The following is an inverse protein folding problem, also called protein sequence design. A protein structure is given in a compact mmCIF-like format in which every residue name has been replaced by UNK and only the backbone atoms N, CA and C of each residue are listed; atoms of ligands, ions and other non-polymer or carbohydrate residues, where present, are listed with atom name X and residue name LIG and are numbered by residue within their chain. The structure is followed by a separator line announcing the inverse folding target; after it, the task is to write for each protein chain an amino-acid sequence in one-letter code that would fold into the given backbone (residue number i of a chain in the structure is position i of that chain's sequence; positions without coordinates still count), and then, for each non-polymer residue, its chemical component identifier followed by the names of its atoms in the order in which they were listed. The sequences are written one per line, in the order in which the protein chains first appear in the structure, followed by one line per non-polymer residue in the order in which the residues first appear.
data_IF_231998113120
#
_entry.id   IF_231998113120
#
_cell.length_a   1.000
_cell.length_b   1.000
_cell.length_c   1.000
_cell.angle_alpha   90.00
_cell.angle_beta   90.00
_cell.angle_gamma   90.00
#
_symmetry.space_group_name_H-M   'P 1'
#
loop_
_entity.id
_entity.type
_entity.pdbx_description
1 polymer ?
#
# COMPACT_ATOMS: atom_id res chain seq x y z
N UNK A 1 -23.84 12.17 -0.03
CA UNK A 1 -22.64 11.36 -0.33
C UNK A 1 -21.71 12.16 1.01
N UNK A 2 -21.92 11.10 2.22
CA UNK A 2 -21.03 11.71 3.42
C UNK A 2 -19.69 10.69 3.46
N UNK A 3 -18.80 11.98 2.96
CA UNK A 3 -17.65 11.28 3.24
C UNK A 3 -17.00 11.75 4.34
N UNK A 4 -15.79 10.73 4.83
CA UNK A 4 -15.59 10.60 6.40
C UNK A 4 -14.22 10.71 6.71
N UNK A 5 -13.63 11.78 6.32
CA UNK A 5 -12.09 11.52 6.59
C UNK A 5 -11.55 11.09 7.93
N UNK A 6 -10.99 10.58 8.09
CA UNK A 6 -10.39 10.35 9.97
C UNK A 6 -8.63 10.53 9.87
N UNK A 7 -8.23 11.87 10.45
CA UNK A 7 -7.03 11.84 10.88
C UNK A 7 -6.51 11.98 9.59
N UNK A 8 -6.81 13.56 8.94
CA UNK A 8 -5.29 13.92 7.99
C UNK A 8 -4.11 14.89 8.98
N UNK A 9 -2.98 14.27 8.83
CA UNK A 9 -1.75 15.05 9.42
C UNK A 9 -1.00 15.79 8.53
N UNK A 10 -1.08 17.03 8.43
CA UNK A 10 -0.71 17.90 7.65
C UNK A 10 1.32 18.19 7.94
N UNK A 11 2.00 17.77 7.36
CA UNK A 11 3.26 18.40 6.90
C UNK A 11 3.87 19.24 5.52
N UNK A 12 4.06 19.74 6.03
CA UNK A 12 5.09 20.58 4.73
C UNK A 12 6.15 20.07 3.91
N UNK A 13 5.54 19.80 3.11
CA UNK A 13 6.24 18.68 1.83
C UNK A 13 5.93 17.01 1.67
N UNK A 14 5.23 16.59 2.29
CA UNK A 14 4.49 15.01 2.07
C UNK A 14 3.34 15.01 1.45
N UNK A 15 3.44 13.71 0.83
CA UNK A 15 2.37 13.08 0.48
C UNK A 15 1.08 12.61 1.71
N UNK A 16 0.09 12.88 1.78
CA UNK A 16 -1.01 12.52 2.79
C UNK A 16 -1.58 11.22 1.89
N UNK A 17 -1.78 10.02 2.72
CA UNK A 17 -2.48 8.56 2.51
C UNK A 17 -3.59 8.50 3.62
N UNK A 18 -4.79 8.74 2.84
CA UNK A 18 -5.81 8.20 3.51
C UNK A 18 -6.64 7.45 2.69
N UNK A 19 -8.02 7.39 4.12
CA UNK A 19 -9.21 5.74 3.00
C UNK A 19 -10.37 6.80 3.00
N UNK A 20 -10.61 7.15 1.83
CA UNK A 20 -12.24 7.03 1.87
C UNK A 20 -13.62 6.27 1.60
N UNK A 21 -14.22 6.40 3.14
CA UNK A 21 -14.98 4.88 2.89
C UNK A 21 -16.55 5.68 2.61
N UNK A 22 -17.16 4.78 1.42
CA UNK A 22 -18.23 5.54 0.86
C UNK A 22 -19.16 4.79 1.51
N UNK A 23 -20.31 5.05 2.32
CA UNK A 23 -21.67 4.94 2.83
C UNK A 23 -22.65 4.60 1.92
N UNK A 24 -23.57 3.89 1.99
CA UNK A 24 -24.71 3.46 1.27
C UNK A 24 -24.31 3.39 -0.31
N UNK A 25 -23.17 2.74 -0.28
CA UNK A 25 -23.22 1.36 -1.92
C UNK A 25 -23.31 0.36 -1.13
N UNK A 26 -24.10 -0.58 -2.37
CA UNK A 26 -23.93 -1.76 -2.63
C UNK A 26 -22.21 -2.62 -2.12
N UNK A 27 -22.10 -3.37 -0.71
CA UNK A 27 -21.35 -3.77 -0.90
C UNK A 27 -20.76 -5.10 -1.85
N UNK A 28 -20.17 -4.91 -2.98
CA UNK A 28 -19.82 -5.54 -3.96
C UNK A 28 -18.62 -5.79 -4.04
N UNK A 29 -17.88 -6.89 -3.41
CA UNK A 29 -16.64 -7.42 -3.49
C UNK A 29 -16.07 -7.71 -4.76
N UNK A 30 -14.83 -6.94 -5.14
CA UNK A 30 -14.11 -6.91 -6.37
C UNK A 30 -12.62 -8.06 -5.87
N UNK A 31 -12.83 -9.30 -6.39
CA UNK A 31 -11.74 -9.78 -5.98
C UNK A 31 -10.74 -10.10 -7.33
N UNK A 32 -10.58 -9.72 -8.15
CA UNK A 32 -10.19 -9.83 -10.07
C UNK A 32 -8.96 -8.78 -9.03
N UNK A 33 -7.45 -9.56 -9.75
CA UNK A 33 -6.25 -9.10 -9.59
C UNK A 33 -5.69 -9.52 -11.05
N UNK A 34 -4.66 -8.94 -11.74
CA UNK A 34 -4.02 -9.31 -12.41
C UNK A 34 -2.98 -10.56 -12.04
N UNK A 35 -3.48 -11.77 -12.34
CA UNK A 35 -2.79 -12.89 -12.38
C UNK A 35 -2.11 -13.83 -13.40
N UNK A 36 -1.13 -14.58 -13.22
CA UNK A 36 -0.54 -15.01 -14.46
C UNK A 36 -1.58 -16.56 -14.98
N UNK A 37 -1.92 -17.44 -15.80
CA UNK A 37 -2.18 -18.92 -15.73
C UNK A 37 -2.23 -19.42 -14.66
N UNK A 38 -0.68 -19.62 -14.24
CA UNK A 38 -0.69 -20.28 -12.83
C UNK A 38 -1.21 -19.83 -11.72
N UNK A 39 -1.90 -18.51 -11.50
CA UNK A 39 -2.62 -18.07 -10.22
C UNK A 39 -1.22 -17.32 -9.50
N UNK A 40 -0.18 -16.71 -10.30
CA UNK A 40 0.88 -15.80 -9.45
C UNK A 40 0.61 -14.71 -9.44
N UNK A 41 0.73 -13.72 -8.83
CA UNK A 41 0.32 -12.41 -8.79
C UNK A 41 1.59 -11.84 -8.44
N UNK A 42 2.41 -10.86 -9.02
CA UNK A 42 3.42 -10.21 -8.92
C UNK A 42 3.20 -9.03 -8.29
N UNK A 43 4.02 -8.95 -6.91
CA UNK A 43 3.79 -7.59 -6.23
C UNK A 43 4.80 -6.76 -6.74
N UNK A 44 4.66 -5.60 -6.30
CA UNK A 44 5.78 -4.56 -6.88
C UNK A 44 6.10 -4.26 -8.22
N UNK A 45 4.78 -4.54 -8.75
CA UNK A 45 4.47 -4.23 -10.08
C UNK A 45 4.07 -2.84 -10.24
N UNK A 46 4.39 -1.44 -10.08
CA UNK A 46 4.20 -0.25 -9.63
C UNK A 46 3.77 0.48 -11.42
N UNK A 47 4.45 0.19 -11.90
CA UNK A 47 4.11 1.07 -13.28
C UNK A 47 2.81 1.43 -13.45
N UNK A 48 2.89 2.30 -13.68
CA UNK A 48 1.38 3.53 -13.52
C UNK A 48 0.91 3.53 -12.14
N UNK A 49 1.38 2.93 -10.93
CA UNK A 49 0.75 3.31 -10.05
C UNK A 49 1.90 4.48 -9.58
N UNK A 50 1.02 5.45 -8.49
CA UNK A 50 1.68 6.45 -8.26
C UNK A 50 1.02 6.37 -6.31
N UNK A 51 2.08 6.42 -5.72
CA UNK A 51 1.87 6.20 -4.01
C UNK A 51 3.22 7.52 -3.47
N UNK A 52 3.68 7.96 -4.06
CA UNK A 52 4.76 9.37 -3.68
C UNK A 52 3.87 10.77 -3.63
N UNK A 53 4.02 11.18 -5.23
CA UNK A 53 3.74 12.59 -5.12
C UNK A 53 3.06 13.20 -5.79
N UNK A 54 1.85 12.38 -6.47
CA UNK A 54 1.03 12.81 -7.19
C UNK A 54 -0.50 12.32 -7.01
N UNK A 55 -1.47 13.43 -6.99
CA UNK A 55 -3.08 13.15 -6.80
C UNK A 55 -3.47 12.01 -6.78
N UNK A 56 -3.84 10.65 -6.24
CA UNK A 56 -4.29 9.49 -6.94
C UNK A 56 -5.56 9.41 -5.81
N UNK A 57 -6.35 8.10 -6.77
CA UNK A 57 -7.49 7.59 -6.17
C UNK A 57 -7.32 5.98 -7.01
N UNK A 58 -7.35 4.94 -5.67
CA UNK A 58 -7.15 3.94 -6.42
C UNK A 58 -8.60 3.07 -5.26
N UNK A 59 -9.09 2.32 -5.93
CA UNK A 59 -10.28 1.45 -6.00
C UNK A 59 -9.64 -0.37 -5.76
N UNK A 60 -9.33 -0.43 -7.02
CA UNK A 60 -9.51 -2.04 -7.47
C UNK A 60 -8.05 -2.29 -6.29
N UNK A 61 -8.50 -4.05 -6.66
CA UNK A 61 -7.66 -4.95 -5.45
C UNK A 61 -6.21 -4.91 -5.89
N UNK A 62 -5.88 -5.29 -7.21
CA UNK A 62 -4.55 -4.96 -7.37
C UNK A 62 -3.66 -3.99 -7.03
N UNK A 63 -4.08 -2.87 -6.85
CA UNK A 63 -3.20 -1.63 -6.64
C UNK A 63 -3.25 -1.41 -5.15
N UNK A 64 -4.32 -1.73 -4.15
CA UNK A 64 -4.17 -2.15 -3.25
C UNK A 64 -3.26 -2.85 -2.31
N UNK A 65 -3.24 -3.69 -3.29
CA UNK A 65 -2.67 -5.18 -2.51
C UNK A 65 -0.73 -4.68 -3.31
N UNK A 66 -0.93 -3.96 -3.82
CA UNK A 66 0.68 -3.24 -4.28
C UNK A 66 0.82 -2.25 -3.17
N UNK A 67 0.03 -1.45 -2.94
CA UNK A 67 0.15 -0.35 -2.01
C UNK A 67 0.40 -0.89 -0.28
N UNK A 68 -0.01 -2.03 -0.36
CA UNK A 68 -0.16 -2.67 0.96
C UNK A 68 0.94 -3.51 1.46
N UNK A 69 1.81 -4.08 0.24
CA UNK A 69 2.83 -4.54 0.39
C UNK A 69 4.20 -3.58 -0.08
N UNK A 70 3.89 -2.23 -0.50
CA UNK A 70 5.14 -1.47 -0.44
C UNK A 70 4.83 -0.98 1.25
N UNK A 71 3.97 -0.37 1.99
CA UNK A 71 3.74 -0.35 3.16
C UNK A 71 4.60 -1.23 4.19
N UNK A 72 4.24 -2.51 3.47
CA UNK A 72 4.64 -3.82 4.99
C UNK A 72 6.68 -3.36 4.54
N UNK A 73 7.23 -3.21 3.39
CA UNK A 73 8.24 -3.41 3.23
C UNK A 73 9.06 -2.59 3.94
N UNK A 74 8.65 -0.72 3.51
CA UNK A 74 8.85 0.47 4.40
C UNK A 74 9.02 0.32 5.73
N UNK A 75 8.01 0.16 6.83
CA UNK A 75 7.80 -0.08 7.65
C UNK A 75 8.90 -0.99 8.41
N UNK A 76 8.93 -2.33 7.59
CA UNK A 76 10.16 -3.02 7.69
C UNK A 76 11.52 -2.34 7.87
N UNK A 77 11.98 -2.15 6.96
CA UNK A 77 13.17 -1.37 6.94
C UNK A 77 13.38 -0.15 7.92
N UNK A 78 12.21 0.45 7.71
CA UNK A 78 12.12 1.86 8.90
C UNK A 78 12.19 1.15 10.45
N UNK A 79 11.88 0.26 10.81
CA UNK A 79 11.67 0.16 12.11
C UNK A 79 13.08 -0.90 12.49
N UNK A 80 13.52 -1.63 11.30
CA UNK A 80 14.83 -1.44 11.88
C UNK A 80 16.00 -1.26 10.77
N UNK A 81 15.84 0.23 11.10
CA UNK A 81 16.81 1.14 9.92
C UNK A 81 18.54 1.25 11.42
N UNK A 82 18.25 0.83 12.55
CA UNK A 82 19.37 0.66 13.44
C UNK A 82 20.50 -0.69 13.31
N UNK A 83 19.22 -1.51 12.88
CA UNK A 83 19.72 -3.36 12.86
C UNK A 83 19.94 -3.92 11.08
N UNK A 84 21.40 -3.72 11.03
CA UNK A 84 21.61 -3.95 9.59
C UNK A 84 21.32 -5.67 9.35
N UNK A 85 21.41 -6.12 10.64
CA UNK A 85 21.43 -8.12 10.37
C UNK A 85 19.81 -8.08 10.01
N UNK A 86 18.93 -7.28 10.57
CA UNK A 86 17.40 -7.17 10.17
C UNK A 86 16.95 -6.61 8.72
N UNK A 87 17.87 -5.59 8.02
CA UNK A 87 17.47 -5.05 6.99
C UNK A 87 17.46 -6.19 5.92
N UNK A 88 16.49 -6.35 4.90
CA UNK A 88 15.85 -6.93 3.58
C UNK A 88 17.36 -6.34 2.25
N UNK A 89 17.93 -7.17 2.21
CA UNK A 89 19.08 -6.82 1.26
C UNK A 89 18.85 -7.33 -0.37
N UNK A 90 17.86 -8.95 -0.46
CA UNK A 90 17.24 -9.33 -1.33
C UNK A 90 16.37 -9.55 -1.40
N UNK A 91 15.22 -9.32 -2.85
CA UNK A 91 14.02 -8.97 -3.29
C UNK A 91 13.45 -10.54 -2.32
N UNK A 92 13.79 -11.32 -2.71
CA UNK A 92 13.34 -13.08 -1.90
C UNK A 92 12.92 -12.72 -0.67
N UNK A 93 13.65 -11.97 0.06
CA UNK A 93 13.42 -11.99 2.02
C UNK A 93 12.22 -10.98 2.03
N UNK A 94 11.44 -10.82 0.77
CA UNK A 94 10.12 -10.16 1.28
C UNK A 94 9.05 -11.46 2.06
N UNK A 95 9.11 -11.78 0.61
CA UNK A 95 8.10 -12.94 1.79
C UNK A 95 8.59 -14.07 2.75
N UNK A 96 8.93 -13.32 3.30
CA UNK A 96 9.85 -13.54 5.02
C UNK A 96 8.48 -12.83 5.94
N UNK A 97 8.52 -11.46 5.70
CA UNK A 97 7.74 -10.41 6.20
C UNK A 97 6.28 -11.21 6.59
N UNK A 98 5.77 -10.98 7.96
CA UNK A 98 5.02 -11.03 8.88
C UNK A 98 3.78 -10.98 7.97
N UNK A 99 3.22 -9.42 7.77
CA UNK A 99 2.44 -8.80 6.60
C UNK A 99 2.48 -8.92 5.48
N UNK A 100 3.26 -9.71 4.40
CA UNK A 100 3.26 -10.37 3.52
C UNK A 100 2.96 -12.17 3.25
N UNK A 101 3.37 -12.51 4.64
CA UNK A 101 2.30 -13.95 4.30
C UNK A 101 1.24 -13.69 4.93
N UNK A 102 1.06 -12.62 5.68
CA UNK A 102 -0.33 -12.04 6.15
C UNK A 102 -1.56 -11.72 4.58
N UNK A 103 -0.57 -10.71 4.32
CA UNK A 103 -1.41 -10.77 2.72
C UNK A 103 -1.50 -12.32 1.50
N UNK A 104 -0.82 -12.63 1.36
CA UNK A 104 -0.36 -14.21 0.76
C UNK A 104 -1.93 -15.21 1.52
N UNK A 105 -2.32 -15.05 2.67
CA UNK A 105 -3.07 -15.64 3.23
C UNK A 105 -4.44 -15.35 3.31
N UNK A 106 -4.91 -13.82 3.13
CA UNK A 106 -6.19 -13.08 2.65
C UNK A 106 -6.17 -13.50 1.33
N UNK A 107 -5.30 -13.49 0.35
CA UNK A 107 -5.40 -13.60 -1.36
C UNK A 107 -5.91 -15.31 -1.17
N UNK A 108 -5.20 -16.36 -0.94
CA UNK A 108 -5.37 -17.62 -0.83
C UNK A 108 -6.81 -17.85 -0.52
N UNK A 109 -7.38 -17.21 0.52
CA UNK A 109 -8.77 -17.36 0.87
C UNK A 109 -10.00 -16.51 0.14
N UNK A 110 -9.26 -15.54 -0.60
CA UNK A 110 -10.65 -14.79 -0.99
C UNK A 110 -10.39 -14.74 -2.79
N UNK A 111 -9.26 -14.98 -3.19
CA UNK A 111 -9.17 -14.87 -4.99
C UNK A 111 -8.95 -16.37 -4.99
N UNK A 112 -9.92 -16.52 -6.07
CA UNK A 112 -10.43 -17.90 -6.80
C UNK A 112 -8.77 -17.91 -7.60
N UNK A 113 -8.30 -19.04 -7.47
CA UNK A 113 -7.49 -19.73 -7.99
C UNK A 113 -5.74 -19.01 -8.03
N UNK A 114 -5.72 -18.14 -6.51
CA UNK A 114 -4.38 -17.49 -6.37
C UNK A 114 -3.73 -19.09 -5.77
N UNK A 115 -2.59 -18.52 -6.17
CA UNK A 115 -1.42 -19.73 -5.86
C UNK A 115 -0.08 -19.92 -4.93
N UNK A 116 0.34 -18.07 -5.49
CA UNK A 116 1.48 -17.36 -4.49
C UNK A 116 1.75 -15.82 -5.00
N UNK A 117 2.26 -15.44 -4.60
CA UNK A 117 3.10 -13.81 -4.68
C UNK A 117 4.37 -14.37 -5.66
N UNK A 118 4.33 -13.53 -6.46
CA UNK A 118 6.16 -13.55 -7.50
C UNK A 118 6.90 -11.93 -7.07
N UNK A 119 7.76 -12.14 -7.41
CA UNK A 119 8.97 -10.59 -7.85
C UNK A 119 9.09 -10.80 -8.86
N UNK A 120 9.90 -9.64 -9.39
CA UNK A 120 10.82 -9.35 -10.25
C UNK A 120 11.55 -8.72 -9.86
N UNK A 121 13.05 -9.28 -9.62
CA UNK A 121 14.29 -8.56 -9.07
C UNK A 121 14.57 -7.37 -9.46
N UNK A 122 14.46 -6.68 -10.86
CA UNK A 122 14.45 -5.63 -11.66
C UNK A 122 13.37 -4.72 -10.89
N UNK A 123 12.58 -5.25 -10.09
CA UNK A 123 11.62 -4.07 -9.37
C UNK A 123 12.56 -3.08 -8.70
N UNK A 124 13.76 -3.87 -8.31
CA UNK A 124 14.32 -3.13 -6.32
C UNK A 124 15.63 -2.58 -7.25
N UNK A 125 16.05 -1.93 -6.41
CA UNK A 125 17.45 -1.46 -6.11
C UNK A 125 17.82 -0.86 -4.85
N UNK A 126 19.13 -1.52 -4.49
CA UNK A 126 19.63 -0.90 -3.39
C UNK A 126 20.04 0.15 -3.03
N UNK A 127 19.48 0.96 -2.26
CA UNK A 127 19.27 2.18 -1.95
C UNK A 127 20.09 2.44 -0.73
N UNK A 128 20.97 3.73 -0.69
CA UNK A 128 22.19 3.87 0.14
C UNK A 128 23.66 2.99 0.53
N UNK A 129 24.42 3.55 1.23
CA UNK A 129 25.76 2.80 1.12
C UNK A 129 25.47 1.44 2.24
N UNK A 130 24.36 1.43 2.93
CA UNK A 130 23.86 -0.49 3.54
C UNK A 130 23.16 -0.89 2.97
N UNK A 131 22.84 -0.68 1.37
CA UNK A 131 22.38 -1.81 0.69
C UNK A 131 21.09 -2.22 0.99
N UNK A 132 20.30 -1.18 1.48
CA UNK A 132 18.83 -1.54 1.90
C UNK A 132 17.76 -1.73 0.89
N UNK A 133 17.40 -2.71 0.35
CA UNK A 133 16.23 -2.84 -0.43
C UNK A 133 14.89 -2.21 -0.79
N UNK A 134 14.97 -1.13 -1.76
CA UNK A 134 13.61 -0.41 -2.05
C UNK A 134 13.38 -0.88 -3.51
N UNK A 135 12.21 -0.50 -3.50
CA UNK A 135 11.45 -0.62 -4.45
C UNK A 135 11.84 0.21 -5.73
N UNK A 136 12.31 -0.57 -6.92
CA UNK A 136 12.84 0.56 -8.13
C UNK A 136 11.58 1.41 -8.99
N UNK A 137 11.45 2.48 -8.08
CA UNK A 137 10.13 3.19 -9.14
C UNK A 137 10.60 4.52 -8.81
N UNK A 138 10.70 5.58 -9.75
CA UNK A 138 10.96 6.91 -9.81
C UNK A 138 9.74 7.56 -8.89
N UNK A 139 9.25 8.26 -7.85
CA UNK A 139 7.83 8.74 -7.10
C UNK A 139 6.92 7.95 -6.62
N UNK A 140 6.97 6.53 -6.72
CA UNK A 140 6.11 5.58 -6.09
C UNK A 140 6.23 5.17 -5.05
N UNK A 141 7.09 5.57 -4.29
CA UNK A 141 7.41 4.53 -3.15
C UNK A 141 6.78 5.80 -1.52
N UNK A 142 5.59 5.16 -0.93
CA UNK A 142 4.90 5.77 0.20
C UNK A 142 5.92 6.67 0.87
N UNK A 143 5.47 7.97 0.99
CA UNK A 143 6.58 9.12 1.85
C UNK A 143 6.21 8.46 2.99
N UNK A 144 7.87 8.91 3.47
CA UNK A 144 8.26 8.28 4.94
C UNK A 144 7.07 8.58 5.79
N UNK A 145 6.97 10.52 6.20
CA UNK A 145 5.94 10.75 6.78
C UNK A 145 4.91 9.50 7.06
N UNK A 146 4.33 9.10 5.92
CA UNK A 146 2.83 8.53 5.84
C UNK A 146 3.24 6.82 6.96
N UNK A 147 4.74 6.25 6.87
CA UNK A 147 4.56 5.06 7.65
C UNK A 147 5.45 5.20 9.03
N UNK A 148 5.97 6.34 9.31
CA UNK A 148 7.00 6.16 10.51
C UNK A 148 6.06 6.22 11.67
N UNK A 149 5.20 6.21 11.69
CA UNK A 149 4.25 5.72 13.15
C UNK A 149 3.85 4.85 12.91
N UNK A 150 3.75 4.08 11.78
CA UNK A 150 3.36 2.22 11.40
C UNK A 150 4.10 0.81 12.06
N UNK A 151 3.80 0.04 12.20
CA UNK A 151 4.22 -1.11 12.86
C UNK A 151 3.98 -2.28 11.72
N UNK A 152 3.41 -1.52 10.87
CA UNK A 152 2.98 -2.22 9.63
C UNK A 152 1.33 -2.13 9.59
N UNK A 153 1.07 -3.39 8.27
CA UNK A 153 -0.14 -3.19 7.24
C UNK A 153 -1.44 -2.77 8.82
N UNK A 154 -1.22 -3.51 9.91
CA UNK A 154 -2.20 -3.40 10.41
C UNK A 154 -2.54 -2.29 11.39
N UNK A 155 -2.01 -1.64 11.97
CA UNK A 155 -1.99 -0.22 12.36
C UNK A 155 -2.45 0.81 11.52
N UNK A 156 -2.09 0.60 10.34
CA UNK A 156 -2.49 1.51 9.20
C UNK A 156 -3.95 0.96 9.08
N UNK A 157 -4.19 0.14 8.99
CA UNK A 157 -5.62 -0.42 8.75
C UNK A 157 -7.17 -0.01 10.05
N UNK A 158 -5.89 -0.19 11.22
CA UNK A 158 -6.83 0.05 12.60
C UNK A 158 -7.08 1.48 12.82
N UNK A 159 -6.12 2.47 12.06
CA UNK A 159 -6.77 3.83 12.09
C UNK A 159 -7.53 4.33 11.57
N UNK A 160 -8.37 3.16 10.77
CA UNK A 160 -9.87 3.47 9.62
C UNK A 160 -10.85 2.87 10.21
N UNK A 161 -10.57 1.64 11.02
CA UNK A 161 -11.10 0.52 11.80
C UNK A 161 -12.01 -0.48 11.19
N UNK A 162 -10.84 -0.84 10.09
CA UNK A 162 -11.04 -1.67 8.54
C UNK A 162 -10.56 -2.71 8.68
N UNK A 163 -11.01 -3.79 8.44
CA UNK A 163 -10.31 -5.59 7.57
C UNK A 163 -9.58 -5.47 6.82
N UNK A 164 -8.34 -6.27 6.45
CA UNK A 164 -7.67 -6.17 5.45
C UNK A 164 -8.67 -6.70 3.96
N UNK A 165 -9.33 -7.43 4.36
CA UNK A 165 -10.24 -8.01 3.19
C UNK A 165 -11.39 -7.13 2.49
N UNK A 166 -11.98 -5.85 3.89
CA UNK A 166 -12.67 -4.71 3.21
C UNK A 166 -11.46 -3.81 3.05
N UNK A 167 -10.50 -3.61 3.02
CA UNK A 167 -9.77 -2.73 2.32
C UNK A 167 -9.18 -3.17 0.99
N UNK A 168 -8.82 -4.32 0.87
CA UNK A 168 -8.42 -5.16 -0.41
C UNK A 168 -10.02 -4.58 -1.49
N UNK A 169 -10.67 -5.65 -1.01
CA UNK A 169 -11.65 -6.27 -1.77
C UNK A 169 -13.12 -5.30 -2.06
N UNK A 170 -13.31 -4.33 -0.98
CA UNK A 170 -14.26 -3.55 -1.08
C UNK A 170 -14.23 -2.31 -2.07
N UNK A 171 -14.85 -2.02 -3.51
CA UNK A 171 -14.38 -0.96 -4.16
C UNK A 171 -14.97 0.58 -3.57
N UNK A 172 -15.94 0.39 -2.75
CA UNK A 172 -16.09 1.87 -1.79
C UNK A 172 -15.37 1.98 -0.64
N UNK A 173 -14.17 1.53 -0.55
CA UNK A 173 -12.88 1.58 0.38
C UNK A 173 -11.99 2.09 -0.50
N UNK A 174 -11.67 3.68 -0.60
CA UNK A 174 -10.72 4.07 -1.64
C UNK A 174 -9.28 4.86 -1.19
N UNK A 175 -8.54 3.81 -1.89
CA UNK A 175 -6.79 4.49 -1.33
C UNK A 175 -6.75 5.97 -1.87
N UNK A 176 -6.64 7.67 -1.31
CA UNK A 176 -6.75 8.72 -2.01
C UNK A 176 -5.49 8.83 -1.54
N UNK A 177 -4.58 9.40 -2.43
CA UNK A 177 -3.45 9.58 -2.28
C UNK A 177 -3.63 11.31 -2.52
N UNK A 178 -3.04 12.21 -2.07
CA UNK A 178 -2.67 13.60 -2.58
C UNK A 178 -1.34 14.35 -2.00
N UNK A 179 -0.84 15.10 -2.62
CA UNK A 179 0.14 15.70 -2.61
C UNK A 179 -0.49 17.26 -2.02
N UNK A 180 0.38 17.56 -0.66
CA UNK A 180 -0.38 19.06 0.10
C UNK A 180 0.07 20.22 -0.80
N UNK A 181 1.16 20.18 -1.78
CA UNK A 181 1.52 20.92 -2.55
C UNK A 181 0.57 21.17 -3.55
N UNK A 182 -0.66 20.22 -3.98
CA UNK A 182 -1.67 20.67 -4.83
C UNK A 182 -3.43 21.29 -4.21
N UNK A 183 -2.98 21.78 -3.22
CA UNK A 183 -4.10 22.31 -2.25
C UNK A 183 -4.27 23.80 -2.86
N UNK A 184 -4.65 24.03 -3.84
CA UNK A 184 -5.25 24.83 -4.63
C UNK A 184 -6.91 24.98 -4.02
N UNK A 185 -7.10 24.95 -2.88
CA UNK A 185 -8.29 25.37 -2.72
C UNK A 185 -9.77 24.82 -2.78
N UNK A 186 -9.81 23.65 -3.30
CA UNK A 186 -10.85 22.54 -2.67
C UNK A 186 -10.76 22.35 -1.18
N UNK A 187 -11.77 23.50 -0.85
CA UNK A 187 -12.70 22.80 0.37
C UNK A 187 -13.21 22.10 0.96
N UNK A 188 -12.81 20.74 0.42
CA UNK A 188 -13.79 19.69 0.71
C UNK A 188 -14.39 19.16 2.11
N UNK A 189 -14.45 20.56 2.67
CA UNK A 189 -15.79 20.39 3.69
C UNK A 189 -17.17 20.23 3.38
N UNK A 190 -17.36 19.86 2.29
CA UNK A 190 -18.85 19.29 2.13
C UNK A 190 -19.77 20.00 2.79
N UNK A 191 -20.49 21.17 2.17
CA UNK A 191 -21.99 21.84 3.12
C UNK A 191 -22.34 21.54 1.92
#
# INVERSE_FOLDING_TARGET
MKVVRNNVFETNSSSTHSLIIMRNMEKKYDYKVKMSKSGEVRLYNLKNMNFGWGPAQYRDCYTKLNYLACLALQCWQYMHSYEPEKQLKEPNQIFNLPDIKKLERVCKKNIPGFTKFILNPKDFENFSDNGELWPNFDYNSIDHYSYEDLSGIDDFLKKYKISIENFLFNPCVVLDIYNDNDYNGYDYTGR
#
